data_IF_948657174492
#
_entry.id   IF_948657174492
#
_cell.length_a   1.000
_cell.length_b   1.000
_cell.length_c   1.000
_cell.angle_alpha   90.00
_cell.angle_beta   90.00
_cell.angle_gamma   90.00
#
_symmetry.space_group_name_H-M   'P 1'
#
loop_
_entity.id
_entity.type
_entity.pdbx_description
1 polymer ?
#
# COMPACT_ATOMS: atom_id res chain seq x y z
N UNK A 1 -23.40 7.34 -4.05
CA UNK A 1 -22.38 6.35 -4.37
C UNK A 1 -22.67 5.70 -2.77
N UNK A 2 -22.53 4.85 -3.09
CA UNK A 2 -23.36 3.72 -1.69
C UNK A 2 -21.62 3.70 -0.69
N UNK A 3 -21.81 4.13 0.65
CA UNK A 3 -20.77 3.62 1.66
C UNK A 3 -21.52 2.62 2.36
N UNK A 4 -20.75 2.10 3.34
CA UNK A 4 -20.78 1.18 4.45
C UNK A 4 -20.44 1.12 5.24
N UNK A 5 -21.68 2.11 6.70
CA UNK A 5 -21.07 2.61 7.80
C UNK A 5 -20.96 1.54 9.06
N UNK A 6 -20.48 1.83 9.96
CA UNK A 6 -20.38 1.45 11.05
C UNK A 6 -20.56 2.12 12.28
N UNK A 7 -21.95 2.04 12.44
CA UNK A 7 -22.58 2.93 13.62
C UNK A 7 -22.34 2.42 15.26
N UNK A 8 -22.08 1.13 15.12
CA UNK A 8 -21.96 0.27 16.42
C UNK A 8 -20.10 -0.55 16.30
N UNK A 9 -20.13 -0.68 18.21
CA UNK A 9 -18.91 -1.53 18.03
C UNK A 9 -17.51 -0.59 17.79
N UNK A 10 -16.52 -0.88 18.50
CA UNK A 10 -15.30 -0.20 18.62
C UNK A 10 -14.26 -0.47 17.17
N UNK A 11 -14.29 -1.94 16.79
CA UNK A 11 -13.86 -2.21 15.53
C UNK A 11 -14.72 -2.87 14.68
N UNK A 12 -14.69 -2.89 13.14
CA UNK A 12 -14.94 -3.15 12.53
C UNK A 12 -14.31 -3.73 11.12
N UNK A 13 -14.33 -5.25 10.95
CA UNK A 13 -13.41 -5.63 10.31
C UNK A 13 -13.81 -6.34 9.04
N UNK A 14 -13.44 -6.11 7.61
CA UNK A 14 -13.40 -7.27 6.54
C UNK A 14 -12.49 -8.43 7.08
N UNK A 15 -12.84 -9.22 6.59
CA UNK A 15 -11.80 -10.81 6.17
C UNK A 15 -12.11 -10.80 5.16
N UNK A 16 -10.76 -10.55 3.90
CA UNK A 16 -9.77 -10.85 2.98
C UNK A 16 -9.36 -12.52 2.74
N UNK A 17 -10.00 -12.99 1.61
CA UNK A 17 -9.51 -14.48 1.51
C UNK A 17 -9.20 -15.01 0.45
N UNK A 18 -7.56 -14.16 -0.36
CA UNK A 18 -7.38 -14.58 -1.30
C UNK A 18 -6.61 -15.93 -1.86
N UNK A 19 -6.81 -16.51 -2.50
CA UNK A 19 -6.71 -18.03 -3.14
C UNK A 19 -5.21 -18.33 -2.67
N UNK A 20 -4.29 -16.94 -2.98
CA UNK A 20 -2.90 -17.76 -3.14
C UNK A 20 -2.55 -17.80 -1.58
N UNK A 21 -3.33 -17.58 -0.70
CA UNK A 21 -2.97 -17.51 0.97
C UNK A 21 -2.03 -16.62 1.30
N UNK A 22 -1.30 -16.83 2.45
CA UNK A 22 0.01 -15.90 2.98
C UNK A 22 0.94 -16.15 2.71
N UNK A 23 1.76 -15.45 2.52
CA UNK A 23 3.45 -15.09 2.46
C UNK A 23 3.70 -14.92 0.85
N UNK A 24 2.44 -14.00 0.17
CA UNK A 24 1.95 -13.85 -0.70
C UNK A 24 1.86 -11.98 -1.21
N UNK A 25 2.66 -11.36 -1.91
CA UNK A 25 2.40 -9.78 -1.94
C UNK A 25 1.15 -9.52 -2.70
N UNK A 26 0.50 -8.61 -1.60
CA UNK A 26 -0.79 -8.54 -2.21
C UNK A 26 -0.50 -6.61 -1.82
N UNK A 27 -1.33 -6.43 -2.96
CA UNK A 27 -1.64 -4.54 -3.32
C UNK A 27 -3.41 -4.50 -1.92
N UNK A 28 -3.61 -3.73 -1.40
CA UNK A 28 -4.75 -3.81 -0.49
C UNK A 28 -4.86 -2.20 -0.80
N UNK A 29 -6.28 -1.88 -1.17
CA UNK A 29 -6.64 -0.43 -1.21
C UNK A 29 -7.96 -0.24 -0.64
N UNK A 30 -7.75 0.71 -0.09
CA UNK A 30 -9.46 1.11 1.10
C UNK A 30 -9.49 2.99 0.18
N UNK A 31 -10.74 3.20 0.23
CA UNK A 31 -11.52 4.65 -0.36
C UNK A 31 -12.58 4.38 0.47
N UNK A 32 -12.47 6.01 0.52
CA UNK A 32 -13.50 6.72 1.20
C UNK A 32 -13.73 8.02 0.56
N UNK A 33 -15.21 7.99 0.55
CA UNK A 33 -15.70 9.21 -0.11
C UNK A 33 -16.82 9.75 0.98
N UNK A 34 -17.01 10.75 2.01
CA UNK A 34 -17.52 11.01 3.25
C UNK A 34 -19.53 11.41 2.35
N UNK A 35 -19.46 12.29 1.33
CA UNK A 35 -20.09 12.98 0.97
C UNK A 35 -21.54 13.36 2.20
N UNK A 36 -21.28 13.54 3.25
CA UNK A 36 -22.20 13.72 4.58
C UNK A 36 -23.40 12.53 4.35
N UNK A 37 -22.87 11.32 3.98
CA UNK A 37 -24.05 10.23 4.23
C UNK A 37 -24.87 10.17 5.26
N UNK A 38 -24.34 10.93 6.14
CA UNK A 38 -24.75 10.93 8.03
C UNK A 38 -25.96 11.56 8.26
N UNK A 39 -25.96 12.91 7.22
CA UNK A 39 -26.15 14.59 7.53
C UNK A 39 -25.62 15.47 8.78
N UNK A 40 -24.80 14.65 9.23
CA UNK A 40 -24.15 15.15 10.80
C UNK A 40 -23.26 16.54 10.05
N UNK A 41 -22.45 16.95 9.03
CA UNK A 41 -22.03 17.82 8.52
C UNK A 41 -20.98 17.66 9.44
N UNK A 42 -20.28 16.39 10.09
CA UNK A 42 -19.30 16.38 10.73
C UNK A 42 -17.95 15.79 10.26
N UNK A 43 -17.12 16.13 9.69
CA UNK A 43 -15.90 15.04 9.03
C UNK A 43 -15.87 13.69 9.90
N UNK A 44 -15.38 13.06 9.90
CA UNK A 44 -15.47 11.58 10.92
C UNK A 44 -13.72 11.38 10.69
N UNK A 45 -12.91 10.91 11.73
CA UNK A 45 -12.32 10.73 11.94
C UNK A 45 -11.84 9.00 12.39
N UNK A 46 -10.86 8.21 12.04
CA UNK A 46 -10.97 6.69 12.61
C UNK A 46 -9.58 6.14 11.64
N UNK A 47 -9.02 5.30 12.66
CA UNK A 47 -8.00 4.50 12.43
C UNK A 47 -8.39 3.14 11.31
N UNK A 48 -7.17 2.96 10.35
CA UNK A 48 -7.26 1.96 9.86
C UNK A 48 -6.12 0.67 9.83
N UNK A 49 -6.52 -0.28 9.64
CA UNK A 49 -5.73 -1.31 10.15
C UNK A 49 -5.56 -2.46 9.34
N UNK A 50 -4.24 -3.17 8.82
CA UNK A 50 -4.15 -4.12 7.87
C UNK A 50 -3.62 -5.43 9.06
N UNK A 51 -4.51 -6.58 9.43
CA UNK A 51 -3.82 -7.85 10.29
C UNK A 51 -4.18 -7.12 11.45
N UNK A 52 -3.07 -6.86 12.32
CA UNK A 52 -3.22 -6.61 13.71
C UNK A 52 -2.57 -4.93 13.70
N UNK A 53 -1.59 -4.31 12.55
CA UNK A 53 -0.70 -3.06 12.85
C UNK A 53 -2.12 -2.75 12.51
N UNK A 54 -1.59 -0.80 12.69
CA UNK A 54 -2.06 0.44 12.31
C UNK A 54 -1.62 0.63 11.12
N UNK A 55 -1.74 0.56 10.14
CA UNK A 55 -2.18 1.38 8.82
C UNK A 55 -1.85 2.63 8.90
N UNK A 56 -3.08 3.30 8.85
CA UNK A 56 -2.85 4.51 8.75
C UNK A 56 -4.52 5.65 9.70
N UNK A 57 -4.35 6.76 9.72
CA UNK A 57 -5.72 7.54 10.13
C UNK A 57 -6.71 7.79 9.01
N UNK A 58 -7.68 7.51 9.14
CA UNK A 58 -8.69 8.41 7.95
C UNK A 58 -8.84 9.72 8.37
N UNK A 59 -8.51 10.68 7.50
CA UNK A 59 -9.11 12.13 8.23
C UNK A 59 -9.61 12.74 6.30
N UNK A 60 -10.70 13.36 6.73
CA UNK A 60 -10.80 14.39 5.03
C UNK A 60 -10.98 16.03 5.73
N UNK A 61 -10.49 16.54 4.08
CA UNK A 61 -10.63 18.31 4.34
C UNK A 61 -11.87 18.40 4.06
N UNK A 62 -12.69 18.30 3.53
CA UNK A 62 -14.01 18.27 3.14
C UNK A 62 -15.09 17.01 2.51
N UNK A 63 -16.12 17.16 3.00
CA UNK A 63 -17.42 16.05 2.23
C UNK A 63 -16.84 15.65 1.30
N UNK A 64 -16.60 16.29 -0.28
CA UNK A 64 -16.04 15.95 -1.28
C UNK A 64 -14.70 15.20 -1.28
N UNK A 65 -14.01 15.18 -0.31
CA UNK A 65 -13.05 14.51 -0.64
C UNK A 65 -12.74 13.11 -0.74
N UNK A 66 -11.86 12.66 -1.47
CA UNK A 66 -11.54 11.18 -1.43
C UNK A 66 -10.17 11.13 -1.03
N UNK A 67 -10.33 10.20 0.17
CA UNK A 67 -9.27 9.20 0.56
C UNK A 67 -8.56 8.21 0.35
N UNK A 68 -7.74 7.89 -0.60
CA UNK A 68 -7.39 6.57 -0.70
C UNK A 68 -6.43 6.03 -0.08
N UNK A 69 -6.35 4.77 0.27
CA UNK A 69 -5.22 4.53 0.98
C UNK A 69 -4.91 3.10 0.37
N UNK A 70 -3.58 3.10 0.26
CA UNK A 70 -3.04 1.87 -0.65
C UNK A 70 -1.86 1.51 -0.09
N UNK A 71 -1.61 0.14 0.14
CA UNK A 71 -0.81 -0.35 1.00
C UNK A 71 0.06 -1.70 0.09
N UNK A 72 1.54 -2.10 0.02
CA UNK A 72 2.17 -3.69 -0.50
C UNK A 72 1.89 -4.29 0.81
N UNK A 73 1.34 -5.33 1.13
CA UNK A 73 1.37 -5.74 2.47
C UNK A 73 1.48 -7.67 1.75
N UNK A 74 2.43 -8.28 2.75
CA UNK A 74 2.74 -9.59 2.62
C UNK A 74 2.03 -10.10 3.99
N UNK A 75 0.88 -10.93 3.90
CA UNK A 75 0.49 -11.31 5.42
C UNK A 75 1.01 -12.79 5.70
N UNK A 76 1.22 -12.54 6.93
CA UNK A 76 1.50 -13.47 7.89
C UNK A 76 0.88 -15.14 8.01
N UNK A 77 -0.10 -14.60 7.98
CA UNK A 77 -1.89 -15.70 8.20
C UNK A 77 -2.63 -15.86 7.04
N UNK A 78 -3.16 -16.75 6.67
CA UNK A 78 -4.00 -16.83 5.05
C UNK A 78 -5.41 -15.78 5.05
N UNK A 79 -5.76 -15.28 5.83
CA UNK A 79 -6.74 -14.17 5.65
C UNK A 79 -5.98 -13.10 6.10
N UNK A 80 -6.83 -11.74 5.38
CA UNK A 80 -6.45 -10.53 5.15
C UNK A 80 -7.58 -9.95 5.78
N UNK A 81 -6.90 -9.25 7.45
CA UNK A 81 -8.15 -8.61 8.08
C UNK A 81 -7.79 -6.98 7.61
N UNK A 82 -8.78 -6.44 7.29
CA UNK A 82 -8.70 -4.74 6.81
C UNK A 82 -10.02 -4.21 8.23
N UNK A 83 -9.69 -3.89 9.14
CA UNK A 83 -10.25 -2.93 10.44
C UNK A 83 -9.96 -1.45 10.32
N UNK A 84 -11.59 -1.51 10.47
CA UNK A 84 -11.64 0.51 11.01
C UNK A 84 -12.11 0.43 12.27
N UNK A 85 -10.89 1.09 13.07
CA UNK A 85 -11.28 1.83 14.50
C UNK A 85 -11.71 2.73 14.59
N UNK A 86 -13.11 2.98 16.03
CA UNK A 86 -13.90 3.96 16.01
C UNK A 86 -12.90 5.02 17.16
N UNK A 87 -12.35 5.95 17.20
CA UNK A 87 -11.90 6.61 17.50
C UNK A 87 -12.61 7.22 18.47
N UNK A 88 -13.85 7.46 18.23
CA UNK A 88 -15.06 8.81 19.20
C UNK A 88 -14.98 9.84 18.54
N UNK A 89 -14.42 9.81 17.19
CA UNK A 89 -14.18 11.42 16.69
C UNK A 89 -15.35 11.02 14.69
N UNK A 90 -16.77 9.97 15.06
CA UNK A 90 -17.30 10.12 13.82
C UNK A 90 -17.26 8.65 13.78
N UNK A 91 -18.26 8.27 12.74
CA UNK A 91 -18.44 7.23 11.87
C UNK A 91 -17.53 6.38 11.26
N UNK A 92 -17.17 5.46 11.75
CA UNK A 92 -16.39 4.73 10.56
C UNK A 92 -17.03 4.17 9.27
N UNK A 93 -16.78 4.26 7.81
CA UNK A 93 -17.17 4.06 7.06
C UNK A 93 -16.16 3.34 6.09
N UNK A 94 -16.55 2.97 5.07
CA UNK A 94 -15.63 2.49 3.75
C UNK A 94 -16.88 2.51 2.33
N UNK A 95 -16.03 3.19 1.60
CA UNK A 95 -16.82 2.92 -0.06
C UNK A 95 -16.29 1.70 -0.91
N UNK A 96 -14.86 1.96 -1.03
CA UNK A 96 -14.54 0.67 -1.48
C UNK A 96 -13.23 -0.04 -0.84
N UNK A 97 -13.44 -1.39 -0.84
CA UNK A 97 -11.97 -2.22 -0.71
C UNK A 97 -11.64 -3.59 -1.78
N UNK A 98 -10.46 -3.16 -1.97
CA UNK A 98 -9.78 -4.02 -3.09
C UNK A 98 -8.71 -4.59 -2.83
N UNK A 99 -8.29 -5.84 -3.07
CA UNK A 99 -7.28 -6.72 -3.16
C UNK A 99 -6.93 -6.83 -4.50
N UNK A 100 -5.46 -7.14 -4.73
CA UNK A 100 -5.03 -7.28 -6.14
C UNK A 100 -3.63 -8.57 -5.46
N UNK A 101 -3.49 -9.36 -5.89
CA UNK A 101 -1.84 -10.60 -6.10
C UNK A 101 -0.86 -9.88 -7.55
N UNK A 102 -0.08 -9.73 -6.45
CA UNK A 102 1.38 -9.35 -7.27
C UNK A 102 1.92 -10.71 -7.69
N UNK A 103 2.04 -11.03 -8.72
CA UNK A 103 2.49 -12.44 -9.57
C UNK A 103 4.49 -12.36 -9.10
N UNK A 104 4.91 -11.50 -8.76
CA UNK A 104 6.19 -11.63 -9.16
C UNK A 104 7.15 -11.19 -7.95
N UNK A 105 8.10 -11.59 -7.40
CA UNK A 105 9.27 -10.76 -6.27
C UNK A 105 9.43 -9.42 -6.30
N UNK A 106 8.42 -8.49 -6.99
CA UNK A 106 9.11 -7.49 -7.12
C UNK A 106 8.23 -6.38 -5.80
N UNK A 107 8.74 -5.19 -5.28
CA UNK A 107 8.63 -4.29 -4.21
C UNK A 107 9.14 -5.13 -3.27
N UNK A 108 9.70 -5.71 -3.10
CA UNK A 108 10.41 -6.81 -1.52
C UNK A 108 11.62 -5.45 -1.20
N UNK A 109 10.79 -4.90 0.15
CA UNK A 109 11.67 -4.26 1.12
C UNK A 109 13.03 -5.12 1.83
N UNK A 110 14.05 -4.91 2.11
CA UNK A 110 15.06 -5.20 3.03
C UNK A 110 14.51 -6.45 4.01
N UNK A 111 13.78 -5.73 4.41
CA UNK A 111 12.95 -6.20 5.99
C UNK A 111 11.72 -7.45 5.18
N UNK A 112 11.76 -8.49 4.96
CA UNK A 112 11.02 -9.43 4.20
C UNK A 112 9.67 -9.28 5.29
N UNK A 113 9.36 -8.63 6.36
CA UNK A 113 8.41 -8.48 6.96
C UNK A 113 7.78 -7.28 6.89
N UNK A 114 8.22 -6.27 5.99
CA UNK A 114 7.65 -4.99 5.98
C UNK A 114 6.75 -4.62 5.20
N UNK A 115 5.95 -3.49 5.39
CA UNK A 115 4.48 -2.95 4.51
C UNK A 115 5.08 -1.57 3.52
N UNK A 116 4.70 -1.62 2.35
CA UNK A 116 4.86 -0.11 1.74
C UNK A 116 3.66 0.39 1.34
N UNK A 117 3.17 1.11 2.42
CA UNK A 117 2.15 2.12 1.85
C UNK A 117 2.60 3.01 1.08
N UNK A 118 1.52 3.76 0.12
CA UNK A 118 2.31 4.44 -1.09
C UNK A 118 1.90 5.65 -0.69
N UNK A 119 2.84 6.73 -0.61
CA UNK A 119 2.90 8.02 -0.62
C UNK A 119 2.88 8.32 -1.70
N UNK A 120 3.39 8.38 -3.35
CA UNK A 120 3.18 9.06 -4.55
C UNK A 120 3.21 7.57 -5.68
N UNK A 121 2.20 7.97 -6.67
CA UNK A 121 2.26 7.15 -8.00
C UNK A 121 2.42 8.18 -9.05
N UNK A 122 3.10 8.35 -9.58
CA UNK A 122 3.27 9.50 -10.67
C UNK A 122 3.56 9.04 -12.06
N UNK A 123 2.82 9.61 -13.13
CA UNK A 123 3.10 9.45 -14.40
C UNK A 123 3.57 10.81 -14.95
N UNK A 124 4.84 10.81 -15.00
CA UNK A 124 5.54 12.30 -15.58
C UNK A 124 5.48 12.52 -17.17
N UNK A 125 5.34 13.61 -17.66
CA UNK A 125 4.75 14.12 -19.60
C UNK A 125 3.40 13.63 -20.05
N UNK A 126 2.44 13.15 -19.16
CA UNK A 126 1.63 12.81 -19.49
C UNK A 126 0.45 14.36 -19.88
N UNK A 127 0.33 14.52 -20.77
CA UNK A 127 -0.24 15.93 -21.37
C UNK A 127 -1.88 15.75 -21.27
N UNK A 128 -2.11 14.94 -20.49
CA UNK A 128 -3.70 14.58 -20.36
C UNK A 128 -4.09 14.49 -18.74
N UNK A 129 -5.10 15.13 -18.20
CA UNK A 129 -5.14 14.80 -17.03
C UNK A 129 -5.91 13.88 -16.95
N UNK A 130 -5.60 12.80 -17.30
CA UNK A 130 -6.28 11.27 -17.20
C UNK A 130 -5.39 9.89 -16.25
N UNK A 131 -6.21 9.64 -15.15
CA UNK A 131 -5.57 8.68 -14.27
C UNK A 131 -5.38 7.60 -15.32
N UNK A 132 -4.23 6.40 -15.49
CA UNK A 132 -4.28 5.22 -15.99
C UNK A 132 -4.21 4.18 -14.48
N UNK A 133 -5.16 3.10 -14.94
CA UNK A 133 -5.40 2.33 -14.00
C UNK A 133 -5.72 0.73 -15.27
N UNK A 134 -6.86 0.01 -13.81
CA UNK A 134 -7.46 -0.94 -14.55
C UNK A 134 -7.67 -0.95 -15.91
N UNK A 135 -8.18 -1.46 -16.99
CA UNK A 135 -7.83 -2.19 -17.48
C UNK A 135 -6.07 -2.33 -18.16
N UNK A 136 -5.38 -0.93 -18.18
CA UNK A 136 -4.23 -0.37 -18.80
C UNK A 136 -3.07 -0.68 -17.80
N UNK A 137 -3.32 -1.02 -16.58
CA UNK A 137 -2.31 -2.04 -15.45
C UNK A 137 -3.31 -3.19 -14.93
N UNK A 138 -2.25 -3.93 -15.15
CA UNK A 138 -2.94 -5.06 -14.92
C UNK A 138 -2.75 -5.66 -13.15
N UNK A 139 -1.86 -4.85 -12.36
CA UNK A 139 -1.87 -4.75 -11.20
C UNK A 139 -2.76 -3.41 -10.73
N UNK A 140 -3.56 -2.73 -11.84
CA UNK A 140 -4.83 -1.74 -11.24
C UNK A 140 -4.50 -0.84 -9.79
N UNK A 141 -2.87 -0.11 -10.44
CA UNK A 141 -2.46 0.53 -9.84
C UNK A 141 -2.93 1.76 -10.62
N UNK A 142 -2.92 2.77 -9.31
CA UNK A 142 -3.31 4.14 -10.09
C UNK A 142 -2.32 5.16 -10.34
N UNK A 143 -2.52 5.66 -11.51
CA UNK A 143 -1.18 6.42 -12.05
C UNK A 143 -1.46 7.96 -12.44
N UNK A 144 -1.48 8.55 -11.29
CA UNK A 144 -1.39 10.17 -11.32
C UNK A 144 -0.44 10.71 -12.41
N UNK A 145 -1.12 11.61 -13.35
CA UNK A 145 -0.44 12.87 -13.83
C UNK A 145 0.55 13.84 -12.89
N UNK A 146 1.73 13.66 -13.13
CA UNK A 146 2.34 14.67 -12.37
C UNK A 146 2.45 16.09 -13.11
N UNK A 147 1.90 17.17 -12.95
CA UNK A 147 2.22 18.57 -13.15
C UNK A 147 3.10 18.90 -13.24
N UNK A 148 4.78 19.15 -14.28
CA UNK A 148 5.63 19.24 -14.30
C UNK A 148 5.77 20.70 -14.94
N UNK A 149 5.69 21.89 -14.55
CA UNK A 149 5.66 23.48 -15.14
C UNK A 149 7.28 23.29 -15.82
N UNK A 150 8.14 23.04 -15.21
CA UNK A 150 9.47 23.05 -15.93
C UNK A 150 10.04 21.99 -16.73
N UNK A 151 9.37 21.46 -17.25
CA UNK A 151 9.69 19.83 -17.84
C UNK A 151 8.90 19.92 -19.37
N UNK A 152 10.13 19.92 -20.78
CA UNK A 152 9.09 19.02 -21.53
C UNK A 152 8.49 18.37 -21.45
N UNK A 153 7.17 17.49 -22.30
CA UNK A 153 6.25 16.01 -22.51
C UNK A 153 7.14 15.80 -23.71
N UNK A 154 7.11 14.63 -23.21
CA UNK A 154 7.95 13.44 -24.95
C UNK A 154 6.47 12.47 -24.84
N UNK A 155 5.85 11.87 -26.00
CA UNK A 155 5.43 11.04 -26.32
C UNK A 155 5.32 10.08 -27.70
N UNK A 156 5.29 8.68 -27.54
CA UNK A 156 5.23 7.72 -28.27
C UNK A 156 4.02 7.72 -28.24
N UNK A 157 3.44 6.97 -29.78
CA UNK A 157 2.27 6.03 -30.08
C UNK A 157 2.61 4.41 -30.06
N UNK A 158 3.76 3.58 -29.53
CA UNK A 158 4.52 2.87 -30.02
C UNK A 158 4.05 2.28 -28.67
N UNK A 159 4.05 0.66 -28.15
CA UNK A 159 4.07 0.16 -27.36
C UNK A 159 5.09 -0.08 -26.44
N UNK A 160 5.83 0.21 -25.32
CA UNK A 160 6.92 -0.31 -24.53
C UNK A 160 6.68 -1.58 -24.35
N UNK A 161 7.87 -2.49 -24.03
CA UNK A 161 7.67 -3.53 -23.49
C UNK A 161 6.83 -4.41 -24.20
N UNK A 162 6.68 -4.75 -25.56
CA UNK A 162 5.84 -5.63 -26.56
C UNK A 162 6.55 -6.55 -26.17
N UNK A 163 7.87 -6.91 -26.60
CA UNK A 163 8.70 -8.35 -26.80
C UNK A 163 9.03 -8.96 -25.68
N UNK A 164 9.31 -7.94 -24.55
CA UNK A 164 9.75 -8.77 -22.85
C UNK A 164 8.97 -7.60 -22.04
N UNK A 165 8.17 -8.30 -21.26
CA UNK A 165 8.26 -7.29 -19.84
C UNK A 165 8.87 -7.24 -18.95
N UNK A 166 8.95 -6.07 -18.45
CA UNK A 166 9.40 -5.44 -17.26
C UNK A 166 8.71 -6.91 -16.27
N UNK A 167 9.85 -6.97 -15.10
CA UNK A 167 9.04 -7.78 -14.00
C UNK A 167 7.84 -6.74 -13.23
N UNK A 168 7.82 -5.83 -13.26
CA UNK A 168 7.09 -4.68 -12.52
C UNK A 168 5.53 -4.79 -13.12
N UNK A 169 5.41 -5.09 -14.56
CA UNK A 169 4.51 -4.43 -15.17
C UNK A 169 4.09 -3.22 -15.62
N UNK A 170 4.51 -2.87 -15.84
CA UNK A 170 4.54 -1.04 -16.11
C UNK A 170 3.41 -0.65 -17.45
N UNK A 171 2.07 0.00 -16.75
CA UNK A 171 1.30 -0.20 -18.16
C UNK A 171 2.46 0.90 -19.47
N UNK A 172 2.03 0.53 -20.61
CA UNK A 172 2.59 1.07 -21.43
C UNK A 172 1.61 2.47 -21.58
N UNK A 173 0.93 2.52 -21.26
CA UNK A 173 0.47 3.69 -21.43
C UNK A 173 0.96 4.96 -20.66
N UNK A 174 1.61 4.68 -19.17
CA UNK A 174 2.04 5.60 -18.48
C UNK A 174 4.03 5.73 -19.65
N UNK A 175 4.53 4.39 -19.48
CA UNK A 175 5.75 3.97 -19.55
C UNK A 175 6.16 5.05 -21.58
N UNK A 176 4.43 5.07 -22.24
CA UNK A 176 5.24 6.21 -23.52
C UNK A 176 4.79 7.26 -23.56
N UNK A 177 5.31 7.85 -22.25
CA UNK A 177 4.99 9.28 -22.10
C UNK A 177 6.19 9.82 -20.95
N UNK A 178 7.35 10.99 -20.96
CA UNK A 178 7.80 11.38 -20.07
C UNK A 178 8.23 12.72 -20.18
N UNK A 179 8.45 13.06 -18.99
CA UNK A 179 9.23 14.43 -18.64
C UNK A 179 10.94 14.51 -19.23
N UNK A 180 11.15 15.76 -19.78
CA UNK A 180 12.48 16.10 -19.84
C UNK A 180 12.69 17.12 -19.47
N UNK A 181 14.25 17.98 -19.38
CA UNK A 181 13.91 19.26 -19.34
C UNK A 181 14.05 20.20 -20.50
N UNK A 182 13.59 21.36 -19.98
CA UNK A 182 13.58 22.19 -21.40
C UNK A 182 14.47 22.26 -22.17
N UNK A 183 15.72 22.53 -21.79
CA UNK A 183 17.18 22.55 -22.16
C UNK A 183 17.70 21.78 -22.38
N UNK A 184 18.73 21.41 -23.44
CA UNK A 184 19.69 20.17 -23.57
C UNK A 184 20.47 19.83 -22.58
N UNK A 185 20.95 21.06 -21.86
CA UNK A 185 22.05 20.87 -20.90
C UNK A 185 21.51 21.20 -19.19
N UNK A 186 19.87 21.12 -19.56
CA UNK A 186 19.50 21.21 -18.28
C UNK A 186 19.40 19.72 -17.32
N UNK A 187 18.71 20.22 -15.88
CA UNK A 187 18.49 18.85 -15.35
C UNK A 187 17.34 18.95 -14.85
N UNK A 188 16.90 17.93 -14.54
CA UNK A 188 15.20 17.38 -14.06
C UNK A 188 15.11 18.02 -12.27
N UNK A 189 14.41 18.56 -12.12
CA UNK A 189 14.65 18.45 -10.36
C UNK A 189 13.04 18.38 -9.71
N UNK A 190 12.80 17.61 -8.67
CA UNK A 190 11.87 17.38 -8.34
C UNK A 190 12.14 17.28 -6.87
N UNK A 191 10.98 17.32 -6.02
CA UNK A 191 11.11 17.82 -4.49
C UNK A 191 9.74 17.58 -3.94
N UNK A 192 9.65 16.75 -3.00
CA UNK A 192 8.83 15.93 -1.99
C UNK A 192 8.96 16.49 -0.76
N UNK A 193 8.00 17.53 0.03
CA UNK A 193 7.54 17.22 1.60
C UNK A 193 7.30 16.28 1.98
N UNK A 194 7.95 15.47 3.03
CA UNK A 194 7.51 14.75 3.59
C UNK A 194 7.12 14.66 5.28
N UNK A 195 7.37 16.60 5.80
CA UNK A 195 7.26 16.92 7.07
C UNK A 195 8.22 16.06 8.35
N UNK A 196 7.99 14.38 8.16
CA UNK A 196 8.11 13.92 9.28
C UNK A 196 9.72 12.97 8.44
N UNK A 197 10.90 13.89 9.12
CA UNK A 197 12.16 13.10 8.59
C UNK A 197 12.06 11.66 9.49
N UNK A 198 11.79 11.11 10.40
CA UNK A 198 11.91 10.28 10.98
C UNK A 198 11.25 8.67 9.77
N UNK A 199 10.13 8.75 8.65
CA UNK A 199 9.91 7.95 8.31
C UNK A 199 10.86 7.54 6.76
N UNK A 200 11.21 6.05 6.51
CA UNK A 200 11.56 5.26 5.84
C UNK A 200 11.01 5.40 4.78
N UNK A 201 11.90 5.74 3.32
CA UNK A 201 11.39 5.37 1.84
C UNK A 201 11.94 4.14 1.16
N UNK A 202 10.95 3.94 0.17
CA UNK A 202 11.75 3.68 -0.83
C UNK A 202 11.18 4.25 -2.05
N UNK A 203 12.20 4.23 -2.87
CA UNK A 203 11.87 5.28 -4.49
C UNK A 203 12.23 4.08 -5.52
N UNK A 204 11.29 4.49 -6.71
CA UNK A 204 11.36 3.37 -7.88
C UNK A 204 11.03 4.47 -9.01
N UNK A 205 12.03 4.92 -10.00
CA UNK A 205 12.04 5.34 -11.19
C UNK A 205 11.79 4.93 -12.42
N UNK A 206 11.18 4.45 -13.24
CA UNK A 206 10.63 3.88 -14.19
C UNK A 206 11.33 4.82 -15.82
N UNK A 207 11.88 3.84 -16.43
CA UNK A 207 12.69 5.02 -17.78
C UNK A 207 12.32 4.38 -18.79
N UNK A 208 11.91 4.51 -20.16
CA UNK A 208 12.30 4.13 -21.39
C UNK A 208 12.36 4.79 -22.26
N UNK A 209 13.54 4.69 -23.10
CA UNK A 209 13.90 5.59 -24.19
C UNK A 209 12.93 5.57 -25.53
N UNK A 210 12.01 6.75 -25.63
CA UNK A 210 11.49 7.12 -26.48
C UNK A 210 11.66 7.56 -27.85
N UNK A 211 12.89 7.80 -28.69
CA UNK A 211 13.32 8.09 -29.53
C UNK A 211 14.15 6.64 -30.01
N UNK A 212 14.13 6.15 -31.06
CA UNK A 212 15.26 5.74 -32.32
C UNK A 212 16.61 6.75 -32.21
N UNK A 213 17.30 6.45 -31.45
CA UNK A 213 18.69 6.84 -31.26
C UNK A 213 19.62 6.78 -32.35
N UNK A 214 20.15 7.84 -33.41
CA UNK A 214 20.77 8.19 -34.33
C UNK A 214 22.62 7.95 -34.28
N UNK A 215 23.22 6.88 -34.91
CA UNK A 215 24.89 7.63 -34.52
C UNK A 215 25.37 7.98 -33.34
N UNK A 216 25.84 9.03 -33.00
CA UNK A 216 26.44 9.27 -31.69
C UNK A 216 25.30 9.42 -30.38
N UNK A 217 23.88 9.30 -30.76
CA UNK A 217 23.46 9.88 -29.79
C UNK A 217 23.08 9.07 -28.64
N UNK A 218 23.32 8.99 -27.31
CA UNK A 218 23.22 8.26 -26.63
C UNK A 218 22.72 8.91 -25.38
N UNK A 219 22.01 8.61 -24.56
CA UNK A 219 21.69 9.32 -23.45
C UNK A 219 22.12 8.45 -21.92
N UNK A 220 22.94 9.34 -20.91
CA UNK A 220 23.30 8.67 -20.10
C UNK A 220 23.15 10.01 -19.21
N UNK A 221 22.69 9.97 -17.54
CA UNK A 221 22.77 10.96 -16.75
C UNK A 221 22.48 10.02 -15.72
N UNK A 222 22.91 11.07 -14.65
CA UNK A 222 23.00 10.71 -12.85
C UNK A 222 22.24 11.00 -12.63
N UNK A 223 21.23 10.32 -11.37
CA UNK A 223 20.29 10.45 -10.43
C UNK A 223 20.96 10.89 -9.17
N UNK A 224 20.71 11.76 -8.31
CA UNK A 224 20.78 12.41 -7.04
C UNK A 224 19.42 12.51 -6.52
N UNK A 225 19.83 11.90 -4.72
CA UNK A 225 18.59 11.81 -3.89
C UNK A 225 19.63 12.58 -2.80
N UNK A 226 18.84 13.66 -2.35
CA UNK A 226 19.19 14.51 -1.45
C UNK A 226 20.45 14.98 -1.52
N UNK A 227 21.20 15.17 -2.41
CA UNK A 227 22.52 15.73 -2.98
C UNK A 227 23.74 14.50 -3.19
N UNK A 228 22.93 12.84 -2.52
CA UNK A 228 23.96 11.68 -3.01
C UNK A 228 23.83 11.14 -4.24
N UNK A 229 24.45 10.48 -4.79
CA UNK A 229 24.39 9.89 -5.95
C UNK A 229 23.60 8.72 -5.57
N UNK A 230 22.43 8.32 -6.66
CA UNK A 230 21.70 7.16 -6.31
C UNK A 230 21.84 6.42 -6.93
N UNK A 231 22.19 6.97 -8.41
CA UNK A 231 22.58 5.80 -9.83
C UNK A 231 23.16 6.61 -10.73
N UNK A 232 23.75 5.81 -11.40
CA UNK A 232 24.15 6.43 -12.75
C UNK A 232 23.37 5.76 -14.12
N UNK A 233 22.44 6.63 -15.13
CA UNK A 233 21.28 5.52 -15.63
C UNK A 233 22.06 5.64 -17.48
N UNK A 234 21.86 4.14 -17.50
CA UNK A 234 22.22 4.48 -19.33
C UNK A 234 21.07 3.57 -19.76
N UNK A 235 20.39 4.63 -20.73
CA UNK A 235 19.41 4.35 -21.76
C UNK A 235 20.02 3.70 -23.05
N UNK A 236 19.78 2.40 -23.32
CA UNK A 236 20.38 1.98 -24.83
C UNK A 236 19.00 1.02 -25.38
N UNK A 237 18.26 1.05 -24.91
CA UNK A 237 17.42 -0.17 -25.62
C UNK A 237 16.15 0.83 -25.98
N UNK A 238 15.82 0.88 -27.55
CA UNK A 238 14.20 1.87 -27.76
C UNK A 238 13.30 1.01 -27.36
N UNK A 239 12.32 1.25 -26.36
CA UNK A 239 11.22 1.55 -26.49
C UNK A 239 11.20 0.10 -25.22
N UNK A 240 12.03 -0.38 -24.33
CA UNK A 240 12.17 -0.95 -23.50
C UNK A 240 12.14 0.19 -21.73
N UNK A 241 11.51 -0.91 -21.14
CA UNK A 241 11.65 0.08 -19.74
C UNK A 241 12.96 -0.50 -18.99
N UNK A 242 13.40 0.36 -17.72
CA UNK A 242 14.36 -0.16 -16.76
C UNK A 242 13.64 0.83 -15.91
N UNK A 243 14.10 -0.23 -14.30
CA UNK A 243 13.58 0.78 -13.37
C UNK A 243 15.02 0.98 -12.67
N UNK A 244 15.31 1.86 -12.02
CA UNK A 244 15.69 2.13 -10.78
C UNK A 244 15.04 2.31 -9.99
N UNK A 245 15.96 1.50 -8.35
CA UNK A 245 15.06 1.44 -7.59
C UNK A 245 16.10 1.70 -6.16
N UNK A 246 16.03 2.44 -4.81
CA UNK A 246 16.86 2.74 -3.67
C UNK A 246 17.25 1.39 -3.36
N UNK A 247 18.25 1.16 -3.05
CA UNK A 247 19.18 -0.18 -2.93
C UNK A 247 18.66 -0.18 -0.94
N UNK A 248 18.33 0.76 -0.77
CA UNK A 248 18.25 0.77 0.99
C UNK A 248 17.00 2.18 1.44
N UNK A 249 16.40 1.73 2.45
CA UNK A 249 15.30 2.76 2.32
C UNK A 249 16.00 4.51 2.81
N UNK A 250 15.67 5.04 2.33
CA UNK A 250 15.84 6.70 2.81
C UNK A 250 15.03 7.36 3.34
N UNK A 251 15.74 8.21 4.36
CA UNK A 251 15.25 9.13 5.44
C UNK A 251 15.53 10.95 4.28
N UNK A 252 14.63 11.49 5.00
CA UNK A 252 14.87 13.14 5.08
C UNK A 252 13.46 13.90 5.29
N UNK A 253 13.14 15.06 5.80
CA UNK A 253 12.00 15.80 5.84
C UNK A 253 11.53 16.13 4.52
N UNK A 254 12.24 16.31 3.59
CA UNK A 254 12.37 15.78 2.36
C UNK A 254 13.07 15.37 1.27
N UNK A 255 12.21 15.17 0.11
CA UNK A 255 13.02 13.98 -1.09
C UNK A 255 13.47 14.55 -2.45
N UNK A 256 14.79 15.54 -2.48
CA UNK A 256 14.81 16.36 -3.17
C UNK A 256 15.78 15.77 -4.07
N UNK A 257 15.29 14.97 -5.47
CA UNK A 257 15.63 14.36 -6.76
C UNK A 257 16.44 15.60 -7.88
N UNK A 258 17.58 14.75 -8.42
CA UNK A 258 18.04 15.61 -9.65
C UNK A 258 18.57 14.61 -10.05
N UNK A 259 18.17 14.69 -11.69
CA UNK A 259 18.46 14.09 -12.58
C UNK A 259 19.21 14.77 -13.86
N UNK A 260 20.81 15.10 -14.22
CA UNK A 260 21.47 15.32 -14.78
C UNK A 260 21.90 14.73 -16.03
N UNK A 261 22.30 15.08 -16.89
CA UNK A 261 22.97 14.61 -18.20
C UNK A 261 24.61 14.65 -17.62
N UNK A 262 25.22 13.47 -18.23
CA UNK A 262 26.47 12.57 -17.74
C UNK A 262 27.32 13.67 -19.07
N UNK A 263 28.73 13.95 -19.08
CA UNK A 263 29.65 14.74 -20.26
C UNK A 263 29.62 13.85 -21.06
N UNK A 264 29.30 12.18 -20.96
CA UNK A 264 29.54 11.24 -22.40
C UNK A 264 27.69 11.12 -22.83
N UNK A 265 27.05 12.10 -22.15
CA UNK A 265 25.80 11.83 -23.49
C UNK A 265 25.39 13.07 -24.08
N UNK A 266 24.77 12.67 -25.07
CA UNK A 266 24.50 13.91 -26.02
C UNK A 266 23.17 14.79 -25.89
N UNK A 267 22.53 13.77 -25.43
CA UNK A 267 21.08 13.93 -24.95
C UNK A 267 20.27 13.91 -23.25
N UNK A 268 19.63 14.84 -23.04
CA UNK A 268 19.24 15.50 -21.67
C UNK A 268 18.77 14.16 -20.57
N UNK A 269 18.46 14.05 -19.44
CA UNK A 269 17.88 12.74 -19.07
C UNK A 269 16.21 13.26 -19.34
N UNK A 270 15.83 11.70 -18.81
CA UNK A 270 13.97 11.54 -19.63
C UNK A 270 13.86 11.01 -17.98
N UNK A 271 12.42 10.51 -17.60
CA UNK A 271 11.87 10.24 -16.98
C UNK A 271 10.30 10.04 -16.70
N UNK A 272 9.53 8.49 -17.10
CA UNK A 272 8.80 8.31 -17.73
C UNK A 272 7.84 8.14 -16.26
N UNK A 273 7.62 7.43 -15.02
CA UNK A 273 7.12 7.60 -13.76
C UNK A 273 8.30 7.31 -12.54
N UNK A 274 7.03 7.36 -11.58
CA UNK A 274 8.09 7.45 -10.72
C UNK A 274 6.80 6.45 -9.25
N UNK A 275 7.75 6.13 -8.24
CA UNK A 275 6.92 5.34 -7.27
C UNK A 275 7.47 5.83 -5.66
N UNK A 276 7.01 6.24 -5.10
CA UNK A 276 7.46 6.29 -3.69
C UNK A 276 6.46 5.66 -2.58
N UNK A 277 7.23 4.88 -1.81
CA UNK A 277 6.64 4.08 -0.66
C UNK A 277 7.43 4.37 0.89
N UNK A 278 6.49 4.20 1.63
CA UNK A 278 6.51 4.58 2.97
C UNK A 278 7.10 2.94 3.64
N UNK A 279 7.63 3.30 4.30
CA UNK A 279 8.28 1.73 5.30
C UNK A 279 7.44 1.71 6.21
N UNK A 280 6.22 0.34 6.30
CA UNK A 280 6.06 0.17 7.58
C UNK A 280 6.63 -1.33 8.51
N UNK A 281 7.17 -0.33 9.22
CA UNK A 281 7.37 -1.78 9.89
C UNK A 281 6.44 -2.55 10.83
N UNK A 282 5.53 -3.66 10.83
CA UNK A 282 4.97 -4.17 11.80
C UNK A 282 5.13 -4.94 12.50
N UNK A 283 5.22 -4.47 13.62
CA UNK A 283 6.08 -5.11 15.14
C UNK A 283 4.91 -5.82 15.71
N UNK A 284 3.97 -5.83 15.81
CA UNK A 284 2.97 -6.85 16.15
C UNK A 284 2.76 -7.96 15.69
N UNK A 285 2.33 -8.87 16.25
CA UNK A 285 2.41 -10.46 15.93
C UNK A 285 0.62 -10.72 16.28
N UNK A 286 -0.11 -11.51 15.22
CA UNK A 286 -1.23 -11.60 15.02
C UNK A 286 -1.39 -13.13 16.57
N UNK A 287 -2.86 -12.80 16.78
CA UNK A 287 -3.10 -14.18 18.01
C UNK A 287 -2.36 -15.60 17.07
N UNK A 288 -2.11 -16.69 18.08
CA UNK A 288 -1.75 -17.50 17.83
C UNK A 288 -2.18 -18.33 16.80
N UNK A 289 -1.95 -19.03 16.03
CA UNK A 289 -2.89 -19.99 14.79
C UNK A 289 -3.72 -21.00 15.40
N UNK A 290 -3.39 -21.57 16.30
CA UNK A 290 -4.17 -22.84 16.72
C UNK A 290 -5.39 -22.15 18.00
N UNK A 291 -4.96 -21.00 18.10
CA UNK A 291 -5.87 -20.57 18.94
C UNK A 291 -7.38 -19.61 18.21
N UNK A 292 -6.14 -19.06 17.19
CA UNK A 292 -7.89 -18.40 16.26
C UNK A 292 -9.02 -19.43 15.45
N UNK A 293 -8.01 -20.84 15.04
CA UNK A 293 -8.83 -21.79 14.44
C UNK A 293 -9.64 -22.30 15.33
N UNK A 294 -9.31 -22.68 16.63
CA UNK A 294 -10.10 -22.92 17.58
C UNK A 294 -11.35 -22.24 18.41
N UNK A 295 -11.21 -20.78 18.13
CA UNK A 295 -12.00 -19.50 18.54
C UNK A 295 -12.90 -19.60 17.33
N UNK A 296 -12.35 -19.51 16.06
CA UNK A 296 -13.48 -19.63 15.09
C UNK A 296 -14.33 -20.43 14.87
N UNK A 297 -14.33 -21.92 15.43
CA UNK A 297 -14.72 -22.92 15.26
C UNK A 297 -15.80 -23.29 16.03
N UNK A 298 -15.26 -22.28 17.72
CA UNK A 298 -16.23 -21.99 18.43
C UNK A 298 -17.51 -21.01 18.31
N UNK A 299 -16.52 -20.21 17.72
CA UNK A 299 -17.58 -18.77 16.80
C UNK A 299 -18.32 -19.64 16.12
N UNK A 300 -18.47 -20.14 14.92
CA UNK A 300 -19.01 -20.76 13.94
C UNK A 300 -20.49 -22.04 14.39
N UNK A 301 -19.95 -22.51 15.26
CA UNK A 301 -20.59 -24.06 16.47
C UNK A 301 -22.02 -23.18 17.38
N UNK A 302 -21.64 -21.67 17.48
CA UNK A 302 -22.19 -21.29 18.33
C UNK A 302 -23.24 -20.08 17.65
N UNK A 303 -22.71 -19.70 16.80
CA UNK A 303 -23.45 -18.48 15.81
C UNK A 303 -23.54 -16.95 16.36
N UNK A 304 -21.68 -16.65 17.22
CA UNK A 304 -21.33 -15.47 17.70
C UNK A 304 -20.94 -14.40 16.47
N UNK A 305 -21.60 -13.41 16.35
CA UNK A 305 -20.83 -12.04 15.78
C UNK A 305 -20.73 -10.94 15.91
N UNK A 306 -21.20 -10.47 17.01
CA UNK A 306 -21.07 -9.39 17.98
C UNK A 306 -20.14 -9.43 18.28
N UNK A 307 -19.13 -8.07 18.01
CA UNK A 307 -17.69 -8.16 18.70
C UNK A 307 -16.73 -9.05 18.23
N UNK A 308 -16.90 -10.21 17.89
CA UNK A 308 -15.85 -11.38 17.07
C UNK A 308 -15.37 -11.09 15.75
N UNK A 309 -14.10 -10.14 15.23
CA UNK A 309 -14.40 -9.58 14.31
C UNK A 309 -12.88 -9.34 14.13
N UNK A 310 -12.19 -9.71 12.86
CA UNK A 310 -10.78 -9.13 12.74
C UNK A 310 -9.43 -10.55 13.33
N UNK A 311 -8.68 -10.42 14.38
CA UNK A 311 -7.57 -10.85 14.85
C UNK A 311 -9.01 -11.30 16.75
N UNK A 312 -8.48 -12.47 17.05
CA UNK A 312 -8.82 -11.68 18.55
C UNK A 312 -8.70 -11.72 19.65
N UNK A 313 -7.45 -11.13 19.73
CA UNK A 313 -6.76 -10.85 20.60
C UNK A 313 -6.07 -9.09 20.49
N UNK A 314 -5.86 -8.55 19.44
CA UNK A 314 -5.31 -7.33 18.65
C UNK A 314 -6.04 -7.18 17.92
N UNK A 315 -5.67 -5.58 17.62
CA UNK A 315 -4.82 -4.69 18.00
C UNK A 315 -5.02 -4.35 19.40
N UNK A 316 -6.39 -3.85 19.75
CA UNK A 316 -6.51 -2.74 20.86
C UNK A 316 -7.45 -3.62 22.11
N UNK A 317 -8.29 -4.85 21.55
CA UNK A 317 -9.11 -4.85 22.46
C UNK A 317 -9.41 -6.38 22.00
N UNK A 318 -9.55 -7.37 22.91
CA UNK A 318 -9.86 -8.54 22.60
C UNK A 318 -11.35 -8.83 21.71
N UNK A 319 -11.47 -10.28 21.35
CA UNK A 319 -13.07 -10.07 21.17
C UNK A 319 -13.81 -9.87 22.52
N UNK A 320 -15.39 -9.40 22.71
CA UNK A 320 -16.14 -9.82 23.73
C UNK A 320 -15.79 -10.86 24.24
N UNK A 321 -15.79 -11.09 25.78
CA UNK A 321 -15.67 -12.23 26.42
C UNK A 321 -14.44 -12.80 26.20
N UNK A 322 -13.26 -12.44 25.42
CA UNK A 322 -12.22 -13.14 25.32
C UNK A 322 -10.81 -12.02 26.56
N UNK A 323 -9.66 -12.85 27.28
CA UNK A 323 -8.65 -12.26 27.48
C UNK A 323 -7.24 -12.86 26.93
N UNK A 324 -6.31 -12.76 26.60
CA UNK A 324 -5.05 -12.94 25.88
C UNK A 324 -4.04 -12.63 26.81
N UNK A 325 -2.97 -13.33 26.54
CA UNK A 325 -1.47 -13.40 26.92
C UNK A 325 -0.60 -12.07 26.51
N UNK A 326 -0.50 -11.20 26.71
CA UNK A 326 0.77 -9.95 25.93
C UNK A 326 1.74 -10.11 26.90
N UNK A 327 2.76 -10.87 26.29
CA UNK A 327 4.80 -10.97 26.78
C UNK A 327 5.43 -9.61 25.34
N UNK A 328 4.69 -9.28 24.29
CA UNK A 328 5.44 -8.55 23.04
C UNK A 328 6.34 -9.52 22.15
N UNK A 329 6.78 -10.80 23.08
CA UNK A 329 7.66 -11.47 22.16
C UNK A 329 7.37 -12.63 21.16
N UNK A 330 5.80 -13.37 21.95
CA UNK A 330 5.36 -14.47 21.44
C UNK A 330 4.11 -13.51 20.68
N UNK A 331 3.17 -14.44 19.74
CA UNK A 331 2.40 -13.89 19.58
C UNK A 331 0.88 -14.31 20.79
N UNK A 332 0.26 -13.02 21.18
CA UNK A 332 -1.05 -13.44 22.55
C UNK A 332 -1.66 -14.72 22.23
N UNK A 333 -2.17 -15.37 23.19
CA UNK A 333 -2.96 -16.10 23.19
C UNK A 333 -3.84 -16.21 24.15
N UNK A 334 -4.90 -17.23 23.65
CA UNK A 334 -6.37 -16.55 24.41
C UNK A 334 -6.00 -17.50 25.86
N UNK A 335 -6.07 -16.80 27.03
CA UNK A 335 -6.41 -16.98 28.92
C UNK A 335 -7.53 -17.42 29.55
N UNK A 336 -8.76 -16.73 28.61
CA UNK A 336 -9.66 -16.62 29.42
C UNK A 336 -11.07 -16.13 28.13
N UNK A 337 -12.33 -17.28 28.26
CA UNK A 337 -13.12 -17.15 27.46
C UNK A 337 -14.48 -16.78 28.18
N UNK A 338 -15.25 -16.12 28.32
CA UNK A 338 -16.33 -15.78 28.72
C UNK A 338 -17.96 -15.78 27.99
N UNK A 339 -18.71 -16.57 27.97
CA UNK A 339 -19.97 -16.58 27.27
C UNK A 339 -21.29 -16.90 27.99
N UNK A 340 -21.04 -16.43 29.13
CA UNK A 340 -22.13 -16.14 30.19
C UNK A 340 -23.35 -15.85 29.86
N UNK A 341 -23.50 -14.32 28.80
CA UNK A 341 -24.20 -13.70 28.10
C UNK A 341 -24.91 -14.28 26.90
N UNK A 342 -24.22 -15.14 26.61
CA UNK A 342 -24.25 -15.62 25.26
C UNK A 342 -25.26 -16.70 25.02
N UNK A 343 -26.10 -16.93 25.89
CA UNK A 343 -27.25 -17.75 25.69
C UNK A 343 -27.31 -19.25 25.16
N UNK A 344 -25.75 -19.49 25.01
CA UNK A 344 -25.34 -20.71 24.52
C UNK A 344 -26.69 -21.83 24.63
N UNK A 345 -26.79 -22.89 23.55
CA UNK A 345 -27.92 -24.23 23.39
C UNK A 345 -26.94 -25.05 22.96
N UNK A 346 -27.20 -26.42 23.10
CA UNK A 346 -26.42 -27.65 22.32
C UNK A 346 -24.95 -27.78 23.15
N UNK A 347 -24.20 -28.89 22.43
CA UNK A 347 -22.90 -29.75 23.30
C UNK A 347 -21.81 -28.78 23.66
N UNK A 348 -20.86 -29.26 24.64
CA UNK A 348 -19.49 -28.53 24.52
C UNK A 348 -18.86 -28.39 23.02
N UNK A 349 -18.25 -27.11 22.01
CA UNK A 349 -17.73 -27.51 21.66
C UNK A 349 -16.33 -28.32 21.91
N UNK A 350 -15.62 -29.14 21.21
CA UNK A 350 -14.62 -29.93 21.21
C UNK A 350 -13.49 -29.12 20.56
N UNK A 351 -13.58 -27.68 20.05
CA UNK A 351 -12.71 -27.04 19.87
C UNK A 351 -12.02 -25.94 20.81
N UNK A 352 -12.95 -25.83 21.85
CA UNK A 352 -12.02 -25.58 23.42
C UNK A 352 -10.91 -26.03 23.72
N UNK A 353 -11.06 -27.56 23.98
CA UNK A 353 -9.96 -28.25 24.22
C UNK A 353 -8.36 -27.83 23.28
N UNK A 354 -9.05 -27.26 22.23
CA UNK A 354 -7.27 -26.62 21.47
C UNK A 354 -6.77 -25.55 21.89
N UNK A 355 -7.79 -24.77 22.96
CA UNK A 355 -7.03 -23.26 23.67
C UNK A 355 -6.26 -23.94 24.62
N UNK A 356 -4.81 -24.06 24.25
CA UNK A 356 -3.91 -25.03 25.13
C UNK A 356 -3.75 -24.00 26.49
N UNK A 357 -4.16 -22.63 26.60
CA UNK A 357 -3.97 -21.89 27.69
C UNK A 357 -4.67 -21.31 28.54
N UNK A 358 -5.93 -21.59 28.06
CA UNK A 358 -7.20 -21.58 28.81
C UNK A 358 -7.25 -21.68 29.91
N UNK A 359 -7.42 -20.70 31.40
CA UNK A 359 -7.41 -21.13 32.78
C UNK A 359 -8.92 -20.69 32.92
N UNK A 360 -9.79 -20.14 32.11
CA UNK A 360 -10.96 -19.36 32.55
C UNK A 360 -11.89 -19.70 31.31
N UNK A 361 -13.17 -20.59 31.84
CA UNK A 361 -14.66 -20.66 30.70
C UNK A 361 -15.74 -20.42 31.47
#
# INVERSE_FOLDING_TARGET
>A
MDVRSFPQGTRNCYTLKPPEGKARIYLIRASFMYGNYDNQDRLPRFDLYVGVNKWDSVKFDNASHIVIKEIIHIPVIDNIYVCLLNTGSGTPFISALEVRHYHNSTYQAEAESASLDLYQRLNFGSTTNEIVRFPDDVYDRIWTPYDCPRCASRGTNFSIDSLNGSVFNLPSKVMRTAALPINVNDSLHFEFDIGDPTLKFYVYMHFAELQSLQGDQYREFNITLNGNLLSEVKLHNYLHSMTILSPQPVRGANLSFSLYKSEKSTIPPILNAMEIYIVRDFLQAPTDEEDVSAIEDVKSNYGLDEGWQGDPCAPVYPWNGLNCSYNGYEPPRITSLNLSTSKLTGPISSSLSRLKLLQHL
#
